data_IF_332942326144
#
_entry.id   IF_332942326144
#
_cell.length_a   1.000
_cell.length_b   1.000
_cell.length_c   1.000
_cell.angle_alpha   90.00
_cell.angle_beta   90.00
_cell.angle_gamma   90.00
#
_symmetry.space_group_name_H-M   'P 1'
#
loop_
_entity.id
_entity.type
_entity.pdbx_description
1 polymer ?
#
# COMPACT_ATOMS: atom_id res chain seq x y z
N UNK A 1 -0.15 12.95 14.85
CA UNK A 1 -0.73 12.55 13.64
C UNK A 1 0.05 11.12 13.79
N UNK A 2 -0.32 10.51 12.67
CA UNK A 2 0.84 8.90 12.22
C UNK A 2 1.86 9.44 11.40
N UNK A 3 1.15 10.33 10.82
CA UNK A 3 2.76 10.67 9.68
C UNK A 3 3.86 11.89 10.12
N UNK A 4 3.66 12.48 11.44
CA UNK A 4 4.49 12.86 12.65
C UNK A 4 5.13 12.14 13.29
N UNK A 5 4.11 10.84 13.50
CA UNK A 5 5.19 10.03 14.40
C UNK A 5 6.00 8.48 13.91
N UNK A 6 4.82 8.25 12.60
CA UNK A 6 5.82 7.37 11.29
C UNK A 6 7.46 7.99 11.13
N UNK A 7 7.15 9.26 10.68
CA UNK A 7 8.82 9.74 10.27
C UNK A 7 9.86 9.74 11.06
N UNK A 8 9.30 9.22 13.11
CA UNK A 8 10.53 9.38 13.53
C UNK A 8 10.50 7.55 13.84
N UNK A 9 9.76 6.93 13.37
CA UNK A 9 10.69 5.24 13.64
C UNK A 9 9.49 4.30 12.75
N UNK A 10 10.27 3.25 12.80
CA UNK A 10 9.91 2.54 11.54
C UNK A 10 8.82 1.74 11.84
N UNK A 11 7.64 1.91 10.93
CA UNK A 11 6.17 1.41 10.86
C UNK A 11 5.69 0.96 9.77
N UNK A 12 5.01 0.47 9.84
CA UNK A 12 4.36 -0.49 8.43
C UNK A 12 2.55 -0.06 8.97
N UNK A 13 2.20 0.70 7.81
CA UNK A 13 0.36 0.86 8.73
C UNK A 13 -0.37 0.28 7.16
N UNK A 14 -1.30 -0.57 7.34
CA UNK A 14 -1.99 -1.50 6.29
C UNK A 14 -3.43 -0.35 6.87
N UNK A 15 -4.09 -0.19 5.38
CA UNK A 15 -5.35 0.56 5.07
C UNK A 15 -6.16 0.19 4.14
N UNK A 16 -7.74 0.23 4.69
CA UNK A 16 -8.49 -0.35 3.53
C UNK A 16 -9.32 0.97 2.54
N UNK A 17 -9.11 1.25 1.86
CA UNK A 17 -9.54 2.82 1.43
C UNK A 17 -10.75 2.41 0.13
N UNK A 18 -12.29 2.75 0.20
CA UNK A 18 -13.04 3.12 -0.46
C UNK A 18 -13.30 3.05 -2.00
N UNK A 19 -13.63 2.60 -2.56
CA UNK A 19 -13.36 3.31 -4.34
C UNK A 19 -14.35 2.88 -4.72
N UNK A 20 -14.82 3.57 -6.05
CA UNK A 20 -15.83 3.68 -6.95
C UNK A 20 -17.21 3.58 -6.34
N UNK A 21 -17.00 4.62 -5.58
CA UNK A 21 -18.40 5.19 -4.77
C UNK A 21 -18.68 4.42 -3.62
N UNK A 22 -17.82 3.79 -3.16
CA UNK A 22 -17.88 2.46 -2.04
C UNK A 22 -18.09 1.13 -2.28
N UNK A 23 -18.39 0.61 -3.43
CA UNK A 23 -18.82 -0.54 -3.73
C UNK A 23 -17.43 -1.49 -4.30
N UNK A 24 -15.93 -0.88 -4.16
CA UNK A 24 -14.84 -1.48 -3.90
C UNK A 24 -14.12 -1.02 -3.00
N UNK A 25 -12.90 -1.81 -2.52
CA UNK A 25 -11.87 -1.28 -1.64
C UNK A 25 -10.30 -1.80 -1.79
N UNK A 26 -9.20 -1.08 -1.99
CA UNK A 26 -8.23 -1.08 -2.02
C UNK A 26 -7.50 -1.03 -1.02
N UNK A 27 -6.51 -2.54 -0.79
CA UNK A 27 -5.63 -2.69 0.13
C UNK A 27 -4.13 -1.69 0.46
N UNK A 28 -4.00 -0.64 1.34
CA UNK A 28 -2.67 -0.61 0.98
C UNK A 28 -2.05 -0.51 2.23
N UNK A 29 -0.73 -0.42 1.82
CA UNK A 29 0.12 -0.87 2.53
C UNK A 29 1.04 0.81 2.61
N UNK A 30 1.63 1.36 3.65
CA UNK A 30 2.72 2.83 3.63
C UNK A 30 3.39 2.05 4.98
N UNK A 31 4.87 2.43 4.11
CA UNK A 31 5.32 2.04 5.37
C UNK A 31 6.99 3.44 5.50
N UNK A 32 6.87 3.61 6.47
CA UNK A 32 7.75 4.88 7.07
C UNK A 32 9.06 3.54 7.34
N UNK A 33 10.38 3.81 7.25
CA UNK A 33 11.04 3.39 7.46
C UNK A 33 12.58 4.46 7.27
N UNK A 34 13.55 4.12 8.57
CA UNK A 34 14.47 5.38 7.96
C UNK A 34 14.61 6.80 8.02
N UNK A 35 12.93 7.19 8.32
CA UNK A 35 12.17 8.52 8.13
C UNK A 35 12.12 8.58 6.47
N UNK A 36 11.80 7.70 5.56
CA UNK A 36 11.69 7.47 4.02
C UNK A 36 9.96 6.80 4.42
N UNK A 37 8.76 7.43 3.30
CA UNK A 37 7.45 7.00 3.60
C UNK A 37 7.32 6.88 2.04
N UNK A 38 7.08 5.36 2.23
CA UNK A 38 6.82 4.34 0.65
C UNK A 38 5.37 4.00 0.86
N UNK A 39 4.36 4.55 -0.11
CA UNK A 39 2.96 3.50 -0.39
C UNK A 39 2.94 2.91 -1.66
N UNK A 40 2.52 1.69 -1.20
CA UNK A 40 1.94 0.67 -2.17
C UNK A 40 0.79 0.33 -1.79
N UNK A 41 -0.18 -0.32 -2.93
CA UNK A 41 -1.22 -1.02 -3.16
C UNK A 41 -0.71 -2.63 -2.87
N UNK A 42 -1.81 -3.02 -2.27
CA UNK A 42 -1.64 -4.91 -1.97
C UNK A 42 -2.36 -5.28 -2.90
N UNK A 43 -3.93 -4.89 -3.04
CA UNK A 43 -4.86 -5.80 -3.26
C UNK A 43 -6.13 -4.70 -4.02
N UNK A 44 -6.66 -5.01 -4.88
CA UNK A 44 -7.90 -4.75 -4.98
C UNK A 44 -8.90 -5.61 -4.66
N UNK A 45 -10.12 -5.28 -3.73
CA UNK A 45 -11.00 -5.86 -3.46
C UNK A 45 -12.52 -5.47 -4.10
N UNK A 46 -13.23 -6.48 -4.68
CA UNK A 46 -14.53 -6.41 -5.72
C UNK A 46 -16.19 -6.37 -4.17
N UNK A 47 -16.94 -5.65 -4.86
CA UNK A 47 -17.64 -5.62 -4.32
C UNK A 47 -18.36 -6.20 -3.16
N UNK A 48 -18.48 -6.18 -1.81
CA UNK A 48 -18.89 -6.80 -0.90
C UNK A 48 -17.88 -7.66 -0.40
N UNK A 49 -16.88 -8.15 -0.56
CA UNK A 49 -15.78 -8.54 -0.11
C UNK A 49 -15.32 -9.88 -0.76
N UNK A 50 -16.44 -10.36 -2.38
CA UNK A 50 -16.65 -11.82 -2.39
C UNK A 50 -15.10 -11.92 -3.89
N UNK A 51 -14.24 -10.92 -3.62
CA UNK A 51 -12.82 -11.06 -5.09
C UNK A 51 -11.88 -10.24 -4.14
N UNK A 52 -10.79 -10.93 -4.23
CA UNK A 52 -9.45 -10.40 -4.09
C UNK A 52 -8.36 -10.51 -4.55
N UNK A 53 -7.83 -9.24 -5.63
CA UNK A 53 -6.71 -9.53 -6.50
C UNK A 53 -5.80 -8.56 -5.70
N UNK A 54 -4.71 -9.83 -5.52
CA UNK A 54 -3.62 -9.17 -4.73
C UNK A 54 -2.52 -8.76 -6.45
N UNK A 55 -1.92 -8.12 -5.94
CA UNK A 55 -1.11 -6.85 -6.72
C UNK A 55 0.21 -7.78 -7.02
N UNK A 56 1.20 -7.66 -8.02
CA UNK A 56 2.62 -7.83 -7.67
C UNK A 56 3.49 -7.05 -7.24
N UNK A 57 4.34 -7.15 -6.68
CA UNK A 57 4.98 -6.07 -5.56
C UNK A 57 5.77 -5.62 -7.33
N UNK A 58 5.98 -4.38 -7.02
CA UNK A 58 6.25 -3.96 -8.46
C UNK A 58 8.62 -4.44 -7.80
N UNK A 59 8.62 -4.90 -8.66
CA UNK A 59 10.31 -4.68 -8.39
C UNK A 59 11.09 -3.85 -8.58
N UNK A 60 12.20 -2.91 -7.74
CA UNK A 60 12.77 -2.26 -8.59
C UNK A 60 13.15 -2.46 -9.55
N UNK A 61 13.17 -1.91 -10.87
CA UNK A 61 14.39 -2.36 -12.22
C UNK A 61 15.15 -1.94 -11.92
N UNK A 62 16.02 -3.27 -11.25
CA UNK A 62 17.61 -3.43 -11.38
C UNK A 62 17.50 -3.77 -12.94
N UNK A 63 17.70 -2.52 -14.06
CA UNK A 63 18.78 -2.90 -15.32
C UNK A 63 19.76 -2.62 -14.65
N UNK A 64 19.93 -3.46 -14.56
CA UNK A 64 21.98 -3.99 -14.91
C UNK A 64 21.85 -4.01 -15.97
N UNK A 65 22.17 -3.08 -17.39
CA UNK A 65 22.31 -3.19 -17.92
C UNK A 65 24.05 -3.18 -18.87
N UNK A 66 24.54 -4.39 -18.91
CA UNK A 66 25.81 -4.76 -19.36
C UNK A 66 25.33 -4.88 -20.80
#
# INVERSE_FOLDING_TARGET
MVEEHGSVRDLSLISVEGRAGGHHCAVGLTQYQNGLKTTRRLADNGSHGNWIQWLEKDEPQTGSKY
#
